data_IF_429020561130
#
_entry.id   IF_429020561130
#
_cell.length_a   1.000
_cell.length_b   1.000
_cell.length_c   1.000
_cell.angle_alpha   90.00
_cell.angle_beta   90.00
_cell.angle_gamma   90.00
#
_symmetry.space_group_name_H-M   'P 1'
#
loop_
_entity.id
_entity.type
_entity.pdbx_description
1 polymer ?
#
# COMPACT_ATOMS: atom_id res chain seq x y z
N UNK A 1 -50.37 26.43 -59.84
CA UNK A 1 -49.67 26.00 -60.46
C UNK A 1 -48.74 26.84 -61.01
N UNK A 2 -47.37 26.78 -60.09
CA UNK A 2 -45.96 27.07 -60.41
C UNK A 2 -44.99 26.68 -59.42
N UNK A 3 -44.32 25.06 -59.85
CA UNK A 3 -43.38 24.59 -59.23
C UNK A 3 -42.50 25.74 -59.32
N UNK A 4 -41.88 26.18 -58.69
CA UNK A 4 -40.49 27.24 -58.86
C UNK A 4 -39.21 26.23 -58.25
N UNK A 5 -38.44 25.81 -58.87
CA UNK A 5 -37.30 25.00 -58.48
C UNK A 5 -36.64 25.25 -57.35
N UNK A 6 -36.60 25.23 -56.16
CA UNK A 6 -35.72 25.62 -55.19
C UNK A 6 -34.78 24.31 -55.10
N UNK A 7 -34.14 24.78 -55.94
CA UNK A 7 -32.34 25.25 -56.33
C UNK A 7 -31.51 25.55 -55.24
N UNK A 8 -31.01 25.60 -53.99
CA UNK A 8 -29.62 25.66 -53.17
C UNK A 8 -28.40 25.30 -53.75
N UNK A 9 -27.68 26.00 -53.26
CA UNK A 9 -26.38 25.34 -53.31
C UNK A 9 -25.99 24.24 -52.27
N UNK A 10 -25.55 23.64 -52.83
CA UNK A 10 -24.90 21.63 -51.89
C UNK A 10 -23.84 22.43 -50.93
N UNK A 11 -23.26 22.59 -49.92
CA UNK A 11 -21.99 22.67 -49.37
C UNK A 11 -20.65 21.79 -49.52
N UNK A 12 -21.01 21.18 -49.93
CA UNK A 12 -20.14 20.04 -50.50
C UNK A 12 -19.21 19.87 -52.04
N UNK A 13 -20.79 19.91 -52.79
CA UNK A 13 -19.83 19.75 -53.92
C UNK A 13 -19.97 21.15 -55.06
N UNK A 14 -20.71 22.54 -54.34
CA UNK A 14 -20.75 23.63 -54.43
C UNK A 14 -22.10 23.27 -55.73
N UNK A 15 -22.50 22.52 -56.45
CA UNK A 15 -23.85 22.39 -57.41
C UNK A 15 -24.73 22.79 -56.98
N UNK A 16 -25.98 23.63 -57.92
CA UNK A 16 -27.29 23.98 -57.60
C UNK A 16 -28.41 23.01 -57.54
N UNK A 17 -28.56 22.20 -56.73
CA UNK A 17 -29.42 20.75 -56.66
C UNK A 17 -30.76 21.14 -55.32
N UNK A 18 -31.24 20.49 -55.24
CA UNK A 18 -32.18 20.35 -54.14
C UNK A 18 -31.84 19.92 -52.94
N UNK A 19 -31.38 20.65 -52.00
CA UNK A 19 -30.96 20.50 -50.65
C UNK A 19 -31.79 19.96 -49.57
N UNK A 20 -31.30 19.49 -48.28
CA UNK A 20 -31.61 19.51 -47.52
C UNK A 20 -30.71 20.09 -45.95
N UNK A 21 -31.46 20.89 -45.23
CA UNK A 21 -30.77 21.31 -44.27
C UNK A 21 -30.44 20.30 -43.32
N UNK A 22 -29.25 20.32 -42.80
CA UNK A 22 -28.77 20.26 -41.39
C UNK A 22 -28.54 20.56 -40.64
N UNK A 23 -29.73 20.83 -39.83
CA UNK A 23 -29.97 21.54 -38.54
C UNK A 23 -28.63 22.03 -37.29
N UNK A 24 -28.22 20.74 -37.25
CA UNK A 24 -26.78 20.12 -36.61
C UNK A 24 -25.48 21.23 -37.04
N UNK A 25 -25.16 20.99 -38.48
CA UNK A 25 -24.40 22.19 -38.50
C UNK A 25 -24.70 23.28 -39.35
N UNK A 26 -25.56 23.49 -39.28
CA UNK A 26 -26.78 24.86 -40.47
C UNK A 26 -26.24 24.64 -41.76
N UNK A 27 -26.04 23.45 -42.35
CA UNK A 27 -25.61 23.81 -43.41
C UNK A 27 -26.38 22.60 -44.78
N UNK A 28 -26.46 23.10 -45.89
CA UNK A 28 -27.63 22.64 -46.90
C UNK A 28 -26.89 21.62 -48.09
N UNK A 29 -27.38 20.43 -47.65
CA UNK A 29 -26.59 19.25 -48.89
C UNK A 29 -27.52 18.71 -49.62
N UNK A 30 -26.66 17.95 -50.81
CA UNK A 30 -27.68 17.42 -51.45
C UNK A 30 -27.54 15.77 -51.29
N UNK A 31 -28.77 15.69 -51.67
CA UNK A 31 -28.96 14.18 -50.38
C UNK A 31 -27.86 12.78 -50.29
N UNK A 32 -27.01 13.07 -51.54
CA UNK A 32 -25.75 11.84 -51.46
C UNK A 32 -24.93 12.53 -50.39
N UNK A 33 -24.77 13.97 -50.43
CA UNK A 33 -24.22 13.96 -49.53
C UNK A 33 -24.31 14.47 -47.73
N UNK A 34 -25.52 14.58 -47.52
CA UNK A 34 -26.10 14.51 -46.14
C UNK A 34 -26.29 12.77 -45.99
N UNK A 35 -26.37 12.21 -47.06
CA UNK A 35 -25.97 10.39 -46.53
C UNK A 35 -24.68 10.41 -46.08
N UNK A 36 -23.47 11.10 -46.76
CA UNK A 36 -21.91 11.12 -46.29
C UNK A 36 -22.18 11.83 -45.04
N UNK A 37 -22.61 12.60 -44.94
CA UNK A 37 -22.51 13.36 -44.07
C UNK A 37 -22.95 12.47 -42.63
N UNK A 38 -24.28 12.28 -42.35
CA UNK A 38 -24.74 11.10 -41.62
C UNK A 38 -23.59 9.81 -41.08
N UNK A 39 -23.40 9.13 -42.43
CA UNK A 39 -22.08 8.05 -42.03
C UNK A 39 -20.94 8.35 -41.38
N UNK A 40 -20.49 10.01 -41.76
CA UNK A 40 -19.54 10.57 -41.12
C UNK A 40 -20.22 10.56 -39.14
N UNK A 41 -20.86 11.41 -39.20
CA UNK A 41 -21.39 11.47 -37.96
C UNK A 41 -21.87 10.32 -36.62
N UNK A 42 -22.18 9.40 -37.63
CA UNK A 42 -22.36 7.71 -37.23
C UNK A 42 -21.09 7.41 -36.75
N UNK A 43 -20.05 7.18 -37.83
CA UNK A 43 -18.48 7.11 -37.35
C UNK A 43 -18.03 7.38 -36.30
N UNK A 44 -18.05 8.49 -35.60
CA UNK A 44 -17.46 9.74 -34.90
C UNK A 44 -18.23 8.87 -33.53
N UNK A 45 -19.87 8.65 -34.16
CA UNK A 45 -20.51 8.05 -32.71
C UNK A 45 -20.07 6.20 -32.48
N UNK A 46 -19.53 5.84 -33.14
CA UNK A 46 -19.02 4.53 -33.00
C UNK A 46 -17.80 4.53 -32.57
N UNK A 47 -16.84 5.17 -32.66
CA UNK A 47 -15.62 5.94 -32.02
C UNK A 47 -15.85 6.46 -30.41
N UNK A 48 -16.70 7.31 -30.16
CA UNK A 48 -16.75 7.86 -28.75
C UNK A 48 -17.40 6.10 -27.98
N UNK A 49 -18.34 5.68 -28.59
CA UNK A 49 -19.23 4.19 -27.94
C UNK A 49 -17.75 3.25 -27.94
N UNK A 50 -16.99 2.98 -28.38
CA UNK A 50 -15.88 2.33 -28.33
C UNK A 50 -14.85 3.36 -27.20
N UNK A 51 -13.91 3.46 -27.13
CA UNK A 51 -13.58 4.83 -26.03
C UNK A 51 -14.35 4.63 -24.81
N UNK A 52 -15.75 4.70 -24.90
CA UNK A 52 -16.14 4.50 -23.28
C UNK A 52 -16.48 3.32 -22.49
N UNK A 53 -16.27 2.33 -23.90
CA UNK A 53 -16.51 0.74 -23.39
C UNK A 53 -15.11 0.75 -22.89
N UNK A 54 -13.84 0.82 -23.18
CA UNK A 54 -12.42 0.92 -22.92
C UNK A 54 -12.40 1.27 -21.78
N UNK A 55 -12.50 2.68 -21.71
CA UNK A 55 -12.99 3.20 -20.43
C UNK A 55 -13.49 2.19 -18.95
N UNK A 56 -14.73 2.26 -19.28
CA UNK A 56 -15.33 1.44 -18.78
C UNK A 56 -14.69 -0.26 -18.32
N UNK A 57 -14.04 -0.73 -19.02
CA UNK A 57 -13.49 -1.86 -18.62
C UNK A 57 -12.55 -1.77 -18.13
N UNK A 58 -11.53 -0.62 -18.14
CA UNK A 58 -10.21 -0.19 -17.05
C UNK A 58 -10.72 -0.07 -15.53
N UNK A 59 -11.83 0.77 -15.49
CA UNK A 59 -12.79 1.13 -14.42
C UNK A 59 -12.68 -0.34 -13.53
N UNK A 60 -13.48 -1.25 -13.98
CA UNK A 60 -14.06 -2.52 -13.58
C UNK A 60 -12.96 -3.14 -13.72
N UNK A 61 -11.74 -3.54 -14.08
CA UNK A 61 -10.61 -4.15 -13.66
C UNK A 61 -9.47 -3.88 -12.42
N UNK A 62 -9.70 -2.70 -12.76
CA UNK A 62 -9.01 -2.25 -11.63
C UNK A 62 -9.70 -2.37 -10.32
N UNK A 63 -11.58 -2.24 -10.30
CA UNK A 63 -12.18 -2.63 -9.39
C UNK A 63 -12.01 -4.24 -8.74
N UNK A 64 -11.64 -5.38 -9.80
CA UNK A 64 -11.77 -6.45 -9.53
C UNK A 64 -10.25 -6.65 -8.64
N UNK A 65 -9.06 -5.87 -8.85
CA UNK A 65 -7.69 -5.91 -8.54
C UNK A 65 -7.22 -4.95 -7.67
N UNK A 66 -8.09 -4.46 -6.30
CA UNK A 66 -7.68 -3.49 -5.74
C UNK A 66 -6.11 -3.21 -4.81
N UNK A 67 -5.85 -4.90 -4.94
CA UNK A 67 -4.76 -4.76 -4.31
C UNK A 67 -3.45 -4.47 -5.28
N UNK A 68 -3.99 -4.84 -6.48
CA UNK A 68 -2.60 -4.05 -7.59
C UNK A 68 -2.18 -2.94 -7.53
N UNK A 69 -3.48 -2.17 -7.21
CA UNK A 69 -3.32 -0.45 -6.70
C UNK A 69 -1.72 -0.48 -5.81
N UNK A 70 -0.85 0.88 -6.43
CA UNK A 70 0.15 1.05 -6.11
C UNK A 70 0.01 1.66 -4.44
N UNK A 71 -0.76 2.31 -4.51
CA UNK A 71 -1.33 2.96 -2.90
C UNK A 71 -1.45 1.48 -1.76
N UNK A 72 -1.67 0.81 -2.41
CA UNK A 72 -1.74 -0.96 -1.53
C UNK A 72 -0.56 -1.29 -1.21
N UNK A 73 -0.04 -1.45 -1.95
CA UNK A 73 1.78 -2.24 -2.01
C UNK A 73 2.21 -1.09 -1.18
N UNK A 74 2.15 0.09 -1.20
CA UNK A 74 2.93 0.86 -0.34
C UNK A 74 2.74 0.99 0.70
N UNK A 75 1.13 0.45 1.38
CA UNK A 75 1.05 0.33 2.73
C UNK A 75 1.32 -0.95 3.18
N UNK A 76 1.15 -2.12 2.50
CA UNK A 76 1.68 -3.18 2.73
C UNK A 76 3.25 -2.96 3.03
N UNK A 77 4.10 -2.48 2.27
CA UNK A 77 5.73 -2.29 2.18
C UNK A 77 5.71 -1.64 3.71
N UNK A 78 4.88 -0.56 3.75
CA UNK A 78 5.04 -0.03 4.77
C UNK A 78 4.79 -0.55 6.44
N UNK A 79 3.81 -1.24 6.20
CA UNK A 79 3.52 -2.37 7.25
C UNK A 79 4.64 -3.33 7.61
N UNK A 80 5.16 -3.49 6.83
CA UNK A 80 6.37 -4.91 6.85
C UNK A 80 7.33 -4.13 7.45
N UNK A 81 7.82 -2.81 6.94
CA UNK A 81 9.10 -2.05 7.79
C UNK A 81 8.69 -1.72 8.53
N UNK A 82 7.81 -1.42 9.12
CA UNK A 82 7.76 -1.29 10.56
C UNK A 82 7.42 -2.19 11.87
N UNK A 83 6.62 -3.34 11.32
CA UNK A 83 7.24 -5.01 11.97
C UNK A 83 8.75 -4.88 11.85
N UNK A 84 8.84 -4.93 11.50
CA UNK A 84 10.38 -5.51 10.85
C UNK A 84 11.65 -4.31 12.16
N UNK A 85 11.13 -3.02 12.19
CA UNK A 85 11.86 -2.00 13.20
C UNK A 85 11.26 -2.20 14.22
N UNK A 86 9.96 -2.87 14.91
CA UNK A 86 9.73 -3.04 16.15
C UNK A 86 9.67 -4.07 16.66
N UNK A 87 10.44 -5.45 15.65
CA UNK A 87 10.91 -6.34 16.31
C UNK A 87 12.49 -6.50 16.77
N UNK A 88 13.30 -6.17 16.06
CA UNK A 88 14.73 -5.38 15.97
C UNK A 88 14.76 -4.60 17.26
N UNK A 89 13.94 -3.74 17.24
CA UNK A 89 13.78 -3.07 18.86
C UNK A 89 13.72 -3.71 19.93
N UNK A 90 12.70 -4.66 19.59
CA UNK A 90 12.51 -5.27 21.22
C UNK A 90 13.52 -6.80 21.36
N UNK A 91 14.09 -7.00 20.40
CA UNK A 91 14.95 -8.00 20.49
C UNK A 91 15.96 -7.35 21.58
N UNK A 92 16.55 -6.33 20.80
CA UNK A 92 17.69 -5.39 21.52
C UNK A 92 17.57 -5.27 23.27
N UNK A 93 16.52 -4.64 23.23
CA UNK A 93 15.76 -4.22 24.47
C UNK A 93 16.32 -5.69 25.51
N UNK A 94 15.75 -7.08 24.73
CA UNK A 94 15.77 -8.17 25.26
C UNK A 94 16.96 -9.00 25.83
N UNK A 95 17.76 -8.58 24.66
CA UNK A 95 19.64 -8.85 24.60
C UNK A 95 20.00 -7.93 25.96
N UNK A 96 19.60 -6.35 26.68
CA UNK A 96 19.96 -5.83 27.27
C UNK A 96 19.99 -6.57 28.20
N UNK A 97 18.59 -6.81 28.67
CA UNK A 97 17.65 -7.14 29.83
C UNK A 97 18.53 -8.62 30.32
N UNK A 98 19.12 -9.36 29.02
CA UNK A 98 19.28 -10.56 29.71
C UNK A 98 20.93 -10.40 30.34
N UNK A 99 21.59 -9.77 29.07
CA UNK A 99 23.32 -9.30 29.63
C UNK A 99 23.28 -9.17 31.50
N UNK A 100 22.28 -7.93 31.74
CA UNK A 100 21.98 -7.25 33.14
C UNK A 100 21.55 -8.88 33.85
N UNK A 101 20.36 -9.63 33.79
CA UNK A 101 20.36 -10.47 34.33
C UNK A 101 21.49 -11.38 34.33
N UNK A 102 22.55 -11.81 33.40
CA UNK A 102 23.49 -12.62 33.89
C UNK A 102 24.47 -12.11 34.19
N UNK A 103 24.97 -10.82 34.80
CA UNK A 103 25.82 -10.26 35.37
C UNK A 103 25.20 -10.23 36.89
N UNK A 104 24.12 -10.14 37.17
CA UNK A 104 23.96 -10.16 38.67
C UNK A 104 23.54 -11.39 39.19
N UNK A 105 23.43 -12.53 38.49
CA UNK A 105 23.20 -14.28 38.20
C UNK A 105 24.78 -14.25 38.73
N UNK A 106 25.72 -14.05 37.85
CA UNK A 106 27.09 -14.68 37.90
C UNK A 106 27.44 -12.96 39.58
N UNK A 107 27.24 -12.21 39.86
CA UNK A 107 27.77 -11.60 41.13
C UNK A 107 27.29 -12.32 42.18
N UNK A 108 25.70 -12.56 42.29
CA UNK A 108 24.98 -13.99 42.89
C UNK A 108 26.02 -15.49 43.19
N UNK A 109 26.59 -15.47 42.12
CA UNK A 109 27.42 -17.07 42.00
C UNK A 109 28.73 -16.58 42.73
N UNK A 110 29.36 -15.59 42.32
CA UNK A 110 30.59 -15.59 42.96
C UNK A 110 30.66 -15.16 44.89
N UNK A 111 29.87 -14.55 44.99
CA UNK A 111 29.42 -14.48 46.65
C UNK A 111 29.23 -15.73 47.02
N UNK A 112 27.90 -16.94 46.69
CA UNK A 112 27.87 -18.08 47.21
C UNK A 112 29.25 -18.99 47.13
N UNK A 113 30.18 -18.78 46.43
CA UNK A 113 31.41 -19.38 46.23
C UNK A 113 32.56 -19.09 47.12
N UNK A 114 32.61 -17.21 47.18
CA UNK A 114 33.01 -16.84 48.58
C UNK A 114 32.79 -17.36 50.25
N UNK A 115 31.43 -17.24 50.02
CA UNK A 115 30.64 -17.77 51.48
C UNK A 115 30.98 -18.90 51.59
N UNK A 116 31.26 -20.39 50.57
CA UNK A 116 31.14 -21.60 50.73
C UNK A 116 32.91 -22.08 50.64
N UNK A 117 33.84 -21.28 50.58
CA UNK A 117 34.88 -21.21 51.17
C UNK A 117 35.36 -20.48 52.52
N UNK A 118 34.66 -19.52 52.67
CA UNK A 118 34.90 -18.79 53.97
C UNK A 118 34.22 -20.33 55.42
N UNK A 119 32.97 -20.83 54.71
CA UNK A 119 32.54 -21.64 55.66
C UNK A 119 32.91 -23.26 55.63
N UNK A 120 34.13 -23.32 54.71
CA UNK A 120 34.95 -24.49 54.99
C UNK A 120 36.44 -24.38 55.54
N UNK A 121 36.65 -23.05 55.07
CA UNK A 121 37.93 -22.53 56.17
C UNK A 121 37.47 -22.66 57.38
N UNK A 122 36.05 -21.73 58.18
CA UNK A 122 35.80 -22.49 59.44
C UNK A 122 36.02 -23.98 59.99
N UNK A 123 35.61 -24.75 59.10
CA UNK A 123 35.43 -26.04 59.28
C UNK A 123 36.60 -26.53 59.30
N UNK A 124 37.93 -26.47 58.63
CA UNK A 124 38.99 -26.85 58.75
C UNK A 124 39.69 -26.73 59.80
N UNK A 125 39.80 -24.94 60.20
CA UNK A 125 40.44 -24.55 61.62
C UNK A 125 39.94 -24.83 62.98
N UNK A 126 38.40 -25.35 62.10
CA UNK A 126 37.33 -25.70 63.96
C UNK A 126 37.35 -24.52 64.62
N UNK A 127 37.51 -23.09 64.27
CA UNK A 127 37.71 -22.00 64.61
C UNK A 127 36.23 -21.10 64.68
N UNK A 128 35.40 -21.62 64.69
CA UNK A 128 33.71 -21.04 65.30
C UNK A 128 33.57 -20.87 66.29
N UNK A 129 32.40 -19.84 66.40
CA UNK A 129 31.81 -19.34 67.37
C UNK A 129 30.21 -18.73 67.30
N UNK A 130 29.26 -17.97 68.04
CA UNK A 130 28.55 -17.88 67.64
C UNK A 130 28.12 -16.47 66.79
N UNK A 131 29.66 -15.49 67.27
CA UNK A 131 29.48 -14.33 65.87
C UNK A 131 30.10 -15.03 64.54
N UNK A 132 30.51 -16.01 64.30
CA UNK A 132 31.04 -16.86 63.05
C UNK A 132 29.65 -17.31 62.67
N UNK A 133 29.10 -17.66 63.59
CA UNK A 133 27.50 -18.33 63.24
C UNK A 133 26.25 -17.60 62.28
N UNK A 134 25.97 -16.68 63.47
CA UNK A 134 25.66 -15.47 62.89
C UNK A 134 25.86 -14.65 61.72
N UNK A 135 27.15 -14.07 61.63
CA UNK A 135 27.52 -13.57 60.25
C UNK A 135 27.11 -14.52 58.84
N UNK A 136 27.28 -15.51 58.69
CA UNK A 136 26.91 -16.29 57.67
C UNK A 136 25.80 -16.45 57.50
N UNK A 137 24.64 -16.22 58.60
CA UNK A 137 23.08 -16.93 58.05
C UNK A 137 22.67 -15.02 58.14
N UNK A 138 23.49 -14.31 58.10
CA UNK A 138 23.36 -13.01 57.95
C UNK A 138 23.66 -12.38 56.28
N UNK A 139 25.09 -13.24 55.86
CA UNK A 139 24.94 -13.15 54.61
C UNK A 139 24.04 -14.32 53.40
N UNK A 140 23.29 -14.86 54.50
CA UNK A 140 22.30 -16.17 53.21
C UNK A 140 20.88 -15.51 53.06
N UNK A 141 20.43 -14.14 53.87
CA UNK A 141 19.20 -13.31 53.88
C UNK A 141 19.53 -12.27 52.86
#
# INVERSE_FOLDING_TARGET
MAMAKNKTQCFTCNKNKITYPCKGCSKEFCLNHLTEHQQILNDELNLITNEFNEFKQTINEQKQNPHNDLLIKQIDQWERNSIGIIQQKAQECRKIVLAYSQTIINDIKNKFNNLSEQIKQIHQENEFNEINLNYLRNQLI
#
